data_IF_388943370520
#
_entry.id   IF_388943370520
#
_cell.length_a   1.000
_cell.length_b   1.000
_cell.length_c   1.000
_cell.angle_alpha   90.00
_cell.angle_beta   90.00
_cell.angle_gamma   90.00
#
_symmetry.space_group_name_H-M   'P 1'
#
loop_
_entity.id
_entity.type
_entity.pdbx_description
1 polymer ?
#
# COMPACT_ATOMS: atom_id res chain seq x y z
N UNK A 1 -16.05 -48.66 58.37
CA UNK A 1 -17.02 -47.73 58.80
C UNK A 1 -17.53 -46.90 57.35
N UNK A 2 -18.43 -47.12 57.26
CA UNK A 2 -18.98 -46.46 55.82
C UNK A 2 -19.12 -45.01 56.15
N UNK A 3 -18.38 -44.77 54.78
CA UNK A 3 -18.38 -43.25 54.82
C UNK A 3 -19.73 -42.82 54.13
N UNK A 4 -20.71 -41.28 55.11
CA UNK A 4 -22.05 -41.14 54.63
C UNK A 4 -22.12 -40.29 53.45
N UNK A 5 -22.97 -40.74 52.62
CA UNK A 5 -23.01 -39.82 51.10
C UNK A 5 -23.30 -38.33 51.16
N UNK A 6 -22.66 -37.31 50.84
CA UNK A 6 -22.93 -36.15 51.38
C UNK A 6 -24.39 -35.52 51.36
N UNK A 7 -25.02 -35.00 51.85
CA UNK A 7 -26.13 -34.47 51.89
C UNK A 7 -26.83 -33.59 50.35
N UNK A 8 -27.78 -34.32 49.19
CA UNK A 8 -28.08 -32.93 48.38
C UNK A 8 -28.17 -31.66 48.52
N UNK A 9 -28.37 -31.14 50.04
CA UNK A 9 -28.52 -29.65 50.85
C UNK A 9 -26.87 -29.75 50.50
N UNK A 10 -26.04 -30.06 50.31
CA UNK A 10 -24.49 -29.60 50.23
C UNK A 10 -23.91 -29.68 49.11
N UNK A 11 -24.30 -31.14 48.35
CA UNK A 11 -23.80 -30.65 46.89
C UNK A 11 -24.71 -29.47 46.24
N UNK A 12 -26.02 -29.01 46.33
CA UNK A 12 -26.51 -28.17 46.00
C UNK A 12 -25.52 -26.54 46.78
N UNK A 13 -25.43 -26.53 47.77
CA UNK A 13 -23.96 -25.41 48.22
C UNK A 13 -22.86 -25.68 47.64
N UNK A 14 -22.04 -26.69 47.58
CA UNK A 14 -21.05 -26.22 46.72
C UNK A 14 -21.21 -26.35 45.17
N UNK A 15 -22.40 -26.59 44.62
CA UNK A 15 -22.33 -26.16 43.40
C UNK A 15 -22.60 -24.68 43.23
N UNK A 16 -23.19 -24.39 43.77
CA UNK A 16 -23.54 -23.27 44.06
C UNK A 16 -22.39 -21.84 44.29
N UNK A 17 -21.28 -21.98 45.20
CA UNK A 17 -20.30 -21.72 45.54
C UNK A 17 -19.29 -21.77 44.53
N UNK A 18 -19.01 -22.78 43.46
CA UNK A 18 -18.28 -23.34 42.41
C UNK A 18 -18.91 -22.29 40.93
N UNK A 19 -20.38 -22.23 41.13
CA UNK A 19 -20.73 -20.65 40.13
C UNK A 19 -20.75 -19.59 40.38
N UNK A 20 -20.79 -19.87 41.50
CA UNK A 20 -20.06 -18.54 42.04
C UNK A 20 -18.60 -18.03 41.41
N UNK A 21 -17.77 -18.61 41.82
CA UNK A 21 -16.50 -18.57 41.84
C UNK A 21 -15.62 -18.42 40.04
N UNK A 22 -17.05 -19.39 39.29
CA UNK A 22 -16.89 -19.64 37.90
C UNK A 22 -17.84 -17.98 37.35
N UNK A 23 -18.72 -17.58 37.86
CA UNK A 23 -19.04 -16.33 37.37
C UNK A 23 -17.98 -15.00 37.83
N UNK A 24 -17.48 -15.34 38.95
CA UNK A 24 -16.17 -14.17 39.61
C UNK A 24 -15.10 -13.96 38.48
N UNK A 25 -14.98 -15.30 38.08
CA UNK A 25 -13.68 -15.37 37.34
C UNK A 25 -13.82 -14.87 35.68
N UNK A 26 -15.47 -14.78 35.72
CA UNK A 26 -15.51 -15.00 34.05
C UNK A 26 -15.78 -13.27 33.96
N UNK A 27 -15.94 -12.27 34.97
CA UNK A 27 -16.58 -11.20 35.58
C UNK A 27 -14.89 -10.73 35.64
N UNK A 28 -13.99 -10.94 35.96
CA UNK A 28 -12.70 -10.72 36.30
C UNK A 28 -11.89 -10.75 35.31
N UNK A 29 -11.89 -11.87 34.28
CA UNK A 29 -11.82 -11.80 33.07
C UNK A 29 -12.29 -10.60 31.56
N UNK A 30 -13.29 -10.47 32.13
CA UNK A 30 -13.95 -9.17 30.96
C UNK A 30 -13.71 -7.85 31.08
N UNK A 31 -13.44 -7.65 33.22
CA UNK A 31 -12.78 -6.40 33.52
C UNK A 31 -11.07 -6.31 32.85
N UNK A 32 -10.23 -7.44 32.88
CA UNK A 32 -9.06 -7.33 32.48
C UNK A 32 -8.69 -7.01 30.76
N UNK A 33 -9.77 -7.71 30.27
CA UNK A 33 -9.98 -7.79 28.54
C UNK A 33 -10.25 -6.38 28.42
N UNK A 34 -11.23 -5.41 28.85
CA UNK A 34 -11.71 -4.17 29.10
C UNK A 34 -10.21 -3.06 29.46
N UNK A 35 -9.44 -3.51 30.51
CA UNK A 35 -8.78 -2.37 30.77
C UNK A 35 -7.28 -2.42 29.84
N UNK A 36 -7.11 -3.77 29.27
CA UNK A 36 -6.33 -3.88 28.36
C UNK A 36 -6.90 -3.07 27.60
N UNK A 37 -7.95 -3.01 26.53
CA UNK A 37 -8.71 -2.59 25.66
C UNK A 37 -8.74 -0.94 25.83
N UNK A 38 -8.77 0.00 27.17
CA UNK A 38 -9.07 0.99 27.37
C UNK A 38 -7.02 1.22 27.57
N UNK A 39 -6.10 0.43 27.90
CA UNK A 39 -5.24 0.84 27.72
C UNK A 39 -4.16 0.92 26.59
N UNK A 40 -5.09 -0.36 25.50
CA UNK A 40 -4.91 0.07 24.22
C UNK A 40 -5.21 1.29 23.10
N UNK A 41 -6.55 1.69 23.81
CA UNK A 41 -7.02 2.98 23.18
C UNK A 41 -6.75 4.28 23.85
N UNK A 42 -5.77 4.16 24.76
CA UNK A 42 -5.11 5.53 25.38
C UNK A 42 -3.85 5.38 25.14
N UNK A 43 -3.30 4.76 24.00
CA UNK A 43 -2.03 4.91 23.31
C UNK A 43 -2.64 6.45 22.34
N UNK A 44 -2.34 7.24 22.41
CA UNK A 44 -2.36 8.30 21.66
C UNK A 44 -3.38 8.39 20.81
N UNK A 45 -4.54 8.88 20.54
CA UNK A 45 -5.26 9.64 19.45
C UNK A 45 -4.20 9.74 18.58
N UNK A 46 -4.07 9.02 17.41
CA UNK A 46 -3.07 9.92 16.35
C UNK A 46 -3.82 11.08 15.99
N UNK A 47 -3.50 11.89 16.54
CA UNK A 47 -3.70 13.28 15.59
C UNK A 47 -3.73 13.05 14.14
N UNK A 48 -5.09 13.70 14.16
CA UNK A 48 -5.92 13.42 12.96
C UNK A 48 -5.33 14.27 11.81
N UNK A 49 -4.96 13.73 10.91
CA UNK A 49 -3.89 13.87 9.44
C UNK A 49 -4.54 15.71 9.15
N UNK A 50 -5.69 16.38 9.56
CA UNK A 50 -5.68 17.79 9.52
C UNK A 50 -5.31 18.15 10.43
N UNK A 51 -4.99 18.04 11.71
CA UNK A 51 -4.17 18.80 12.64
C UNK A 51 -3.04 18.38 12.34
N UNK A 52 -2.20 17.71 11.93
CA UNK A 52 -1.01 17.33 11.70
C UNK A 52 -0.85 18.58 10.33
N UNK A 53 -1.86 18.26 9.26
CA UNK A 53 -1.44 18.97 7.47
C UNK A 53 -1.81 20.39 8.00
N UNK A 54 -2.11 21.31 9.17
CA UNK A 54 -2.09 22.61 9.41
C UNK A 54 -0.82 23.32 9.64
N UNK A 55 0.07 22.51 9.87
CA UNK A 55 1.44 23.31 10.06
C UNK A 55 2.53 22.91 8.85
N UNK A 56 1.71 21.53 7.81
CA UNK A 56 3.46 21.32 6.91
C UNK A 56 2.65 22.38 5.77
N UNK A 57 3.52 22.88 5.36
CA UNK A 57 3.77 23.97 4.00
C UNK A 57 4.61 23.12 3.18
N UNK A 58 3.61 22.28 1.96
CA UNK A 58 4.21 21.93 1.06
C UNK A 58 4.98 22.85 0.20
N UNK A 59 6.38 23.16 0.17
CA UNK A 59 6.94 24.42 -0.63
C UNK A 59 7.51 24.19 -2.22
N UNK A 60 7.56 22.64 -2.53
CA UNK A 60 7.62 22.41 -4.13
C UNK A 60 6.74 21.31 -4.11
N UNK A 61 6.10 21.61 -5.83
CA UNK A 61 5.27 20.51 -6.48
C UNK A 61 5.88 19.68 -6.86
N UNK A 62 5.54 18.20 -6.54
CA UNK A 62 6.09 17.18 -7.21
C UNK A 62 5.73 17.83 -8.94
N UNK A 63 6.68 17.65 -9.54
CA UNK A 63 7.01 17.87 -10.78
C UNK A 63 7.20 15.92 -11.70
N UNK A 64 6.71 16.32 -12.23
CA UNK A 64 6.28 15.14 -13.27
C UNK A 64 6.54 15.54 -14.94
N UNK A 65 7.44 14.55 -15.18
CA UNK A 65 7.51 14.89 -16.64
C UNK A 65 6.44 13.94 -17.82
N UNK A 66 5.55 13.79 -17.25
CA UNK A 66 4.56 12.69 -17.73
C UNK A 66 3.73 13.71 -18.61
N UNK A 67 3.18 14.02 -19.89
CA UNK A 67 2.32 14.31 -20.60
C UNK A 67 1.59 13.51 -21.44
N UNK A 68 -0.08 13.19 -21.75
CA UNK A 68 -0.72 12.49 -22.49
C UNK A 68 -0.53 12.78 -23.40
N UNK A 69 -0.34 12.44 -25.23
CA UNK A 69 -0.26 12.68 -26.10
C UNK A 69 -1.17 13.65 -26.44
N UNK A 70 -1.00 14.65 -27.55
CA UNK A 70 -1.86 15.87 -27.82
C UNK A 70 -2.98 15.57 -28.45
N UNK A 71 -3.59 14.47 -28.74
CA UNK A 71 -4.97 13.71 -29.56
C UNK A 71 -5.63 13.84 -28.10
N UNK A 72 -5.31 13.07 -26.90
CA UNK A 72 -5.55 12.61 -25.80
C UNK A 72 -5.95 13.95 -25.04
N UNK A 73 -5.08 15.04 -25.36
CA UNK A 73 -5.42 16.51 -24.42
C UNK A 73 -6.08 16.99 -24.93
N UNK A 74 -6.76 17.22 -26.56
CA UNK A 74 -7.46 17.74 -27.31
C UNK A 74 -8.95 17.58 -27.08
N UNK A 75 -8.89 16.52 -26.69
CA UNK A 75 -10.45 15.89 -26.05
C UNK A 75 -11.24 17.07 -25.47
N UNK A 76 -12.40 17.49 -26.08
CA UNK A 76 -13.35 17.55 -24.76
C UNK A 76 -13.67 16.93 -24.06
N UNK A 77 -14.70 17.78 -22.82
CA UNK A 77 -15.01 16.96 -21.45
C UNK A 77 -15.88 15.98 -21.93
N UNK A 78 -17.21 16.41 -22.75
CA UNK A 78 -17.99 15.31 -23.21
C UNK A 78 -17.59 14.40 -23.77
N UNK A 79 -16.46 14.43 -24.55
CA UNK A 79 -15.88 13.29 -25.12
C UNK A 79 -14.64 12.46 -24.05
N UNK A 80 -14.39 12.45 -23.60
CA UNK A 80 -14.29 12.47 -21.94
C UNK A 80 -14.71 11.40 -21.22
N UNK A 81 -15.93 12.21 -21.27
CA UNK A 81 -17.47 11.49 -20.52
C UNK A 81 -17.97 10.44 -21.18
N UNK A 82 -17.86 10.41 -22.90
CA UNK A 82 -18.27 9.26 -23.63
C UNK A 82 -17.69 8.26 -23.07
N UNK A 83 -16.16 8.46 -23.37
CA UNK A 83 -15.19 7.36 -23.18
C UNK A 83 -15.35 6.62 -21.71
N UNK A 84 -15.26 7.55 -20.87
CA UNK A 84 -15.92 7.06 -19.00
C UNK A 84 -16.67 6.04 -19.47
N UNK A 85 -18.49 6.67 -19.60
CA UNK A 85 -19.43 5.66 -19.47
C UNK A 85 -18.96 4.23 -21.01
N UNK A 86 -18.61 4.59 -21.64
CA UNK A 86 -18.50 3.16 -22.46
C UNK A 86 -17.35 2.25 -21.85
N UNK A 87 -16.42 2.46 -21.05
CA UNK A 87 -15.50 2.03 -20.54
C UNK A 87 -16.07 1.49 -19.13
N UNK A 88 -17.43 2.09 -18.26
CA UNK A 88 -18.47 1.68 -17.25
C UNK A 88 -16.97 2.08 -15.84
N UNK A 89 -16.17 3.97 -16.46
CA UNK A 89 -15.31 4.28 -15.20
C UNK A 89 -16.42 5.34 -14.82
N UNK A 90 -16.78 5.56 -13.14
CA UNK A 90 -17.19 6.70 -12.77
C UNK A 90 -15.70 7.71 -11.74
N UNK A 91 -16.03 9.04 -12.65
CA UNK A 91 -15.10 9.60 -11.82
C UNK A 91 -15.71 10.67 -10.78
N UNK A 92 -14.65 11.01 -9.42
CA UNK A 92 -15.27 12.24 -8.77
C UNK A 92 -14.39 12.93 -8.61
N UNK A 93 -14.20 14.66 -8.79
CA UNK A 93 -13.18 15.19 -8.58
C UNK A 93 -13.24 16.60 -9.06
N UNK A 94 -12.05 17.26 -9.24
CA UNK A 94 -11.97 18.69 -10.53
C UNK A 94 -11.25 18.16 -11.16
N UNK A 95 -11.37 18.39 -12.70
CA UNK A 95 -10.87 18.82 -13.47
C UNK A 95 -9.80 17.11 -13.74
N UNK A 96 -10.68 15.87 -13.44
CA UNK A 96 -10.06 14.23 -14.09
C UNK A 96 -9.01 14.02 -15.09
N UNK A 97 -8.05 13.86 -15.42
CA UNK A 97 -7.21 13.68 -16.27
C UNK A 97 -8.23 12.55 -17.19
N UNK A 98 -8.10 13.03 -18.72
CA UNK A 98 -8.40 12.25 -19.89
C UNK A 98 -8.04 10.61 -19.53
N UNK A 99 -9.23 9.13 -19.84
CA UNK A 99 -8.94 8.53 -19.91
C UNK A 99 -8.33 7.75 -20.76
N UNK A 100 -7.48 6.83 -21.10
CA UNK A 100 -6.55 6.43 -22.29
C UNK A 100 -6.64 4.64 -22.07
N UNK A 101 -7.04 4.10 -23.05
CA UNK A 101 -7.47 2.73 -23.51
C UNK A 101 -6.58 1.82 -23.67
N UNK A 102 -5.01 2.25 -23.96
CA UNK A 102 -4.48 1.69 -24.29
C UNK A 102 -2.79 2.00 -23.71
N UNK A 103 -1.80 1.14 -23.38
CA UNK A 103 -0.57 1.34 -22.50
C UNK A 103 0.47 2.61 -23.61
N UNK A 104 0.63 1.77 -24.49
CA UNK A 104 1.27 2.59 -25.56
C UNK A 104 1.21 4.48 -25.79
N UNK A 105 -0.08 4.48 -25.51
CA UNK A 105 -0.79 5.62 -25.36
C UNK A 105 -0.59 6.86 -24.10
N UNK A 106 -0.19 5.76 -22.94
CA UNK A 106 0.34 6.31 -21.60
C UNK A 106 1.61 6.55 -21.66
N UNK A 107 2.71 6.26 -23.09
CA UNK A 107 4.03 6.17 -22.58
C UNK A 107 4.33 5.73 -22.06
N UNK A 108 3.99 4.38 -21.92
CA UNK A 108 4.34 3.30 -20.78
C UNK A 108 5.68 2.48 -21.99
N UNK A 109 6.82 2.31 -21.42
CA UNK A 109 8.02 1.49 -22.23
C UNK A 109 7.13 0.29 -22.80
N UNK A 110 7.85 -0.16 -24.20
CA UNK A 110 8.13 -1.13 -25.04
C UNK A 110 8.38 -2.14 -23.75
N UNK A 111 9.40 -2.25 -23.35
CA UNK A 111 10.00 -3.42 -22.92
C UNK A 111 8.57 -3.92 -21.57
N UNK A 112 8.51 -3.18 -21.20
CA UNK A 112 7.09 -3.35 -19.83
C UNK A 112 5.79 -3.82 -20.25
N UNK A 113 5.92 -3.28 -21.70
CA UNK A 113 4.36 -3.56 -21.93
C UNK A 113 4.26 -5.02 -22.76
N UNK A 114 5.60 -5.68 -23.48
CA UNK A 114 5.69 -6.79 -23.53
C UNK A 114 6.01 -7.64 -22.34
N UNK A 115 6.39 -7.61 -21.24
CA UNK A 115 6.44 -7.96 -19.79
C UNK A 115 5.10 -8.29 -19.50
N UNK A 116 4.20 -7.53 -19.59
CA UNK A 116 2.72 -7.22 -19.36
C UNK A 116 1.86 -8.27 -20.34
N UNK A 117 2.13 -8.19 -21.12
CA UNK A 117 2.11 -9.23 -22.34
C UNK A 117 2.00 -11.07 -21.98
N UNK A 118 3.49 -11.13 -21.29
CA UNK A 118 4.24 -12.32 -21.70
C UNK A 118 2.98 -12.87 -20.10
N UNK A 119 2.69 -11.69 -19.33
CA UNK A 119 1.67 -12.15 -18.12
C UNK A 119 0.24 -12.51 -18.14
N UNK A 120 -0.21 -11.94 -20.16
CA UNK A 120 -1.34 -11.88 -20.24
C UNK A 120 -2.57 -10.68 -20.18
N UNK A 121 -1.58 -9.61 -20.17
CA UNK A 121 -2.48 -8.52 -19.56
C UNK A 121 -2.09 -7.90 -21.12
N UNK A 122 -2.78 -7.73 -22.48
CA UNK A 122 -3.12 -6.98 -23.37
C UNK A 122 -3.36 -5.88 -23.35
N UNK A 123 -4.50 -5.59 -22.77
CA UNK A 123 -4.66 -4.24 -22.81
C UNK A 123 -5.30 -4.06 -21.38
N UNK A 124 -5.03 -2.24 -20.64
CA UNK A 124 -5.97 -1.74 -19.91
C UNK A 124 -7.27 -2.05 -18.92
N UNK A 125 -7.32 -2.59 -18.10
CA UNK A 125 -8.62 -2.74 -17.30
C UNK A 125 -9.02 -1.28 -16.90
N UNK A 126 -10.28 -1.03 -16.63
CA UNK A 126 -10.85 0.03 -16.62
C UNK A 126 -10.29 0.45 -15.56
N UNK A 127 -10.11 0.78 -14.20
CA UNK A 127 -9.31 1.64 -13.55
C UNK A 127 -8.35 1.75 -13.42
N UNK A 128 -7.14 0.90 -14.45
CA UNK A 128 -6.19 1.15 -15.12
C UNK A 128 -6.47 2.31 -15.90
N UNK A 129 -7.18 2.24 -16.52
CA UNK A 129 -7.39 3.67 -18.39
C UNK A 129 -7.70 4.71 -17.58
N UNK A 130 -7.95 5.22 -16.25
CA UNK A 130 -8.40 6.19 -15.79
C UNK A 130 -7.00 6.55 -14.61
N UNK A 131 -7.10 5.28 -13.57
CA UNK A 131 -6.22 5.21 -12.75
C UNK A 131 -4.70 5.67 -13.27
N UNK A 132 -4.02 5.13 -13.78
CA UNK A 132 -2.61 5.23 -14.52
C UNK A 132 -2.52 7.09 -15.06
N UNK A 133 -3.33 7.19 -16.42
CA UNK A 133 -3.19 8.54 -16.26
C UNK A 133 -3.26 9.74 -15.20
N UNK A 134 -4.20 9.20 -13.71
CA UNK A 134 -4.09 10.35 -12.72
C UNK A 134 -2.73 10.20 -12.45
N UNK A 135 -2.27 9.08 -12.00
CA UNK A 135 -0.92 8.82 -11.11
C UNK A 135 -0.08 9.59 -11.78
N UNK A 136 0.49 9.09 -13.13
CA UNK A 136 0.79 9.74 -13.98
C UNK A 136 1.18 11.36 -14.14
N UNK A 137 -0.09 11.90 -13.47
CA UNK A 137 -0.42 13.23 -13.86
C UNK A 137 0.06 13.78 -12.30
N UNK A 138 0.62 13.04 -11.44
CA UNK A 138 1.11 12.89 -9.89
C UNK A 138 -0.13 13.84 -9.10
N UNK A 139 -1.24 13.31 -9.69
CA UNK A 139 -2.36 13.41 -8.78
C UNK A 139 -3.08 12.30 -7.72
N UNK A 140 -3.31 12.53 -6.77
CA UNK A 140 -3.86 12.28 -5.81
C UNK A 140 -4.85 11.13 -6.22
N UNK A 141 -5.29 10.04 -5.79
CA UNK A 141 -6.50 9.21 -6.00
C UNK A 141 -7.55 7.85 -5.21
N UNK A 142 -8.51 7.72 -4.83
CA UNK A 142 -9.17 6.73 -3.97
C UNK A 142 -9.48 6.31 -5.51
N UNK A 143 -8.79 4.72 -5.55
CA UNK A 143 -9.13 3.40 -6.52
C UNK A 143 -10.30 2.86 -6.01
N UNK A 144 -11.37 2.75 -6.69
CA UNK A 144 -12.25 1.60 -6.61
C UNK A 144 -12.51 0.46 -7.61
N UNK A 145 -11.82 -1.13 -7.09
CA UNK A 145 -12.41 -1.94 -8.25
C UNK A 145 -12.22 -3.28 -7.60
N UNK A 146 -13.13 -4.12 -7.93
CA UNK A 146 -13.12 -5.52 -7.80
C UNK A 146 -11.60 -5.84 -7.58
N UNK A 147 -11.82 -7.20 -6.46
CA UNK A 147 -10.51 -8.09 -6.54
C UNK A 147 -10.01 -8.49 -7.82
N UNK A 148 -8.60 -8.82 -8.63
CA UNK A 148 -8.21 -9.26 -10.11
C UNK A 148 -8.67 -7.94 -11.12
N UNK A 149 -9.11 -7.19 -10.53
CA UNK A 149 -9.66 -5.42 -11.29
C UNK A 149 -8.45 -4.79 -11.76
N UNK A 150 -7.27 -5.20 -10.97
CA UNK A 150 -5.93 -4.39 -11.75
C UNK A 150 -5.40 -3.27 -10.85
N UNK A 151 -6.00 -3.02 -9.87
CA UNK A 151 -5.33 -2.06 -8.83
C UNK A 151 -4.13 -1.92 -8.42
N UNK A 152 -3.18 -3.09 -8.21
CA UNK A 152 -1.93 -3.15 -8.10
C UNK A 152 -1.14 -3.28 -9.32
N UNK A 153 -1.47 -2.78 -10.45
CA UNK A 153 -0.96 -2.13 -11.34
C UNK A 153 -0.76 -0.81 -12.04
N UNK A 154 -2.11 -0.62 -11.13
CA UNK A 154 -2.59 1.05 -11.40
C UNK A 154 -1.68 2.12 -10.06
N UNK A 155 -0.87 1.45 -9.03
CA UNK A 155 -0.45 1.91 -8.52
C UNK A 155 1.53 1.63 -8.52
N UNK A 156 1.48 0.57 -9.28
CA UNK A 156 2.81 0.30 -8.76
C UNK A 156 3.70 0.46 -9.93
N UNK A 157 2.93 0.63 -11.31
CA UNK A 157 3.77 0.86 -12.68
C UNK A 157 4.03 2.90 -12.61
N UNK A 158 3.14 3.85 -12.27
CA UNK A 158 3.75 4.66 -12.36
C UNK A 158 4.78 5.15 -10.97
N UNK A 159 4.73 4.29 -10.22
CA UNK A 159 6.00 4.48 -8.90
C UNK A 159 7.60 3.47 -9.86
N UNK A 160 7.29 2.53 -10.37
CA UNK A 160 8.17 1.94 -10.79
C UNK A 160 9.11 3.28 -12.02
N UNK A 161 8.56 3.61 -13.18
CA UNK A 161 8.49 4.59 -14.13
C UNK A 161 8.97 6.27 -13.50
N UNK A 162 8.64 6.59 -12.35
CA UNK A 162 8.90 7.46 -11.79
C UNK A 162 10.44 7.15 -10.86
N UNK A 163 10.52 5.94 -10.39
CA UNK A 163 11.67 5.86 -9.86
C UNK A 163 12.77 5.42 -10.49
N UNK A 164 12.66 5.09 -11.81
CA UNK A 164 14.05 5.29 -12.75
C UNK A 164 14.04 6.45 -13.75
N UNK A 165 13.31 7.70 -13.80
CA UNK A 165 13.33 8.68 -14.02
C UNK A 165 14.10 9.45 -13.07
N UNK A 166 13.61 9.03 -12.00
CA UNK A 166 14.58 10.24 -10.45
C UNK A 166 16.32 9.22 -10.66
N UNK A 167 16.42 7.95 -10.55
CA UNK A 167 17.28 7.56 -10.94
C UNK A 167 18.59 7.96 -12.00
N UNK A 168 17.48 7.62 -13.05
CA UNK A 168 18.75 8.72 -13.88
C UNK A 168 18.93 10.02 -14.61
N UNK A 169 18.08 10.88 -13.42
CA UNK A 169 18.22 12.04 -12.81
C UNK A 169 19.84 12.29 -11.89
N UNK A 170 19.45 11.71 -10.68
CA UNK A 170 20.01 11.25 -9.63
C UNK A 170 20.48 9.82 -9.01
N UNK A 171 21.59 9.33 -9.34
CA UNK A 171 21.75 7.83 -8.70
C UNK A 171 21.57 7.82 -7.48
N UNK A 172 20.87 7.33 -7.36
CA UNK A 172 20.63 6.40 -5.07
C UNK A 172 22.17 6.08 -4.93
N UNK A 173 22.42 6.71 -3.79
CA UNK A 173 23.31 6.58 -2.73
C UNK A 173 23.18 5.60 -2.04
N UNK A 174 24.09 5.31 -0.71
CA UNK A 174 24.01 4.54 0.38
C UNK A 174 23.02 5.30 1.22
N UNK A 175 22.07 4.95 1.77
CA UNK A 175 20.99 5.46 3.00
C UNK A 175 20.29 6.47 2.82
N UNK A 176 20.20 6.35 0.94
CA UNK A 176 18.84 7.01 0.62
C UNK A 176 17.47 6.67 0.64
N UNK A 177 16.78 6.90 1.19
CA UNK A 177 15.31 6.46 1.23
C UNK A 177 14.43 5.90 0.56
N UNK A 178 12.96 5.44 0.42
CA UNK A 178 12.54 5.02 -0.88
C UNK A 178 11.98 6.11 -1.17
N UNK A 179 11.92 6.37 -2.54
CA UNK A 179 10.48 7.34 -3.13
C UNK A 179 9.23 7.27 -3.41
N UNK A 180 8.93 6.05 -3.44
CA UNK A 180 7.87 5.54 -2.69
C UNK A 180 7.69 4.16 -1.81
N UNK A 181 6.53 4.38 -1.19
CA UNK A 181 5.84 3.49 -0.35
C UNK A 181 4.46 3.15 -0.54
N UNK A 182 4.71 1.40 -1.00
CA UNK A 182 3.31 0.93 -0.72
C UNK A 182 3.40 0.03 0.45
N UNK A 183 2.04 0.33 1.41
CA UNK A 183 1.55 -0.80 2.83
C UNK A 183 0.51 -1.47 1.99
N UNK A 184 0.78 -2.18 2.63
CA UNK A 184 0.23 -3.82 2.10
C UNK A 184 -0.60 -3.99 3.81
N UNK A 185 -1.68 -4.71 3.77
CA UNK A 185 -2.36 -5.41 4.86
C UNK A 185 -2.02 -6.48 6.00
N UNK A 186 -1.32 -7.17 4.37
CA UNK A 186 -0.99 -8.82 5.21
C UNK A 186 0.79 -9.21 4.29
N UNK A 187 1.11 -10.18 5.14
CA UNK A 187 2.66 -10.65 4.54
C UNK A 187 2.58 -10.98 2.99
N UNK A 188 1.58 -11.70 2.54
CA UNK A 188 0.88 -12.32 1.51
C UNK A 188 1.39 -11.55 0.31
N UNK A 189 -0.09 -10.53 0.77
CA UNK A 189 -0.45 -9.42 -0.60
C UNK A 189 0.90 -8.32 -0.35
N UNK A 190 1.66 -7.83 0.46
CA UNK A 190 3.12 -7.31 0.24
C UNK A 190 4.15 -8.44 -0.83
N UNK A 191 4.36 -9.17 -0.61
CA UNK A 191 5.32 -10.48 -1.07
C UNK A 191 5.01 -10.42 -2.67
N UNK A 192 3.04 -10.42 -3.09
CA UNK A 192 2.67 -10.14 -4.18
C UNK A 192 2.96 -9.29 -5.44
N UNK A 193 2.68 -8.04 -3.87
CA UNK A 193 3.14 -6.52 -4.96
C UNK A 193 4.39 -6.30 -5.16
N UNK A 194 5.49 -6.81 -4.40
CA UNK A 194 6.55 -6.94 -4.54
C UNK A 194 7.90 -7.88 -5.69
N UNK A 195 7.17 -8.68 -5.64
CA UNK A 195 7.17 -9.56 -6.76
C UNK A 195 6.94 -9.18 -8.22
N UNK A 196 5.68 -8.50 -8.29
CA UNK A 196 5.27 -8.19 -9.67
C UNK A 196 5.77 -6.94 -9.97
N UNK A 197 6.27 -6.20 -9.28
CA UNK A 197 7.45 -4.71 -9.04
C UNK A 197 8.77 -5.15 -9.35
N UNK A 198 9.52 -6.11 -8.81
CA UNK A 198 10.19 -6.36 -9.39
C UNK A 198 10.54 -7.24 -11.09
N UNK A 199 9.68 -7.97 -10.67
CA UNK A 199 9.63 -8.55 -12.42
C UNK A 199 8.96 -7.29 -13.73
N UNK A 200 8.93 -6.17 -13.22
CA UNK A 200 8.64 -5.14 -13.74
C UNK A 200 9.80 -4.68 -13.93
N UNK A 201 10.37 -3.92 -13.01
CA UNK A 201 11.64 -3.36 -12.57
C UNK A 201 13.20 -4.23 -13.43
N UNK A 202 13.09 -5.44 -13.44
CA UNK A 202 13.69 -6.05 -14.40
C UNK A 202 13.38 -6.24 -15.84
N UNK A 203 12.20 -5.88 -16.07
CA UNK A 203 12.36 -6.28 -17.64
C UNK A 203 12.67 -4.41 -18.02
N UNK A 204 12.58 -3.52 -17.45
CA UNK A 204 12.61 -2.46 -17.50
C UNK A 204 14.33 -1.85 -17.79
N UNK A 205 14.75 -2.58 -17.36
CA UNK A 205 16.94 -2.51 -16.57
C UNK A 205 16.81 -3.56 -17.78
N UNK A 206 16.60 -4.67 -18.74
CA UNK A 206 16.46 -5.32 -20.10
C UNK A 206 16.34 -4.30 -21.29
N UNK A 207 15.56 -3.41 -20.80
CA UNK A 207 15.14 -2.40 -21.97
C UNK A 207 16.05 -1.21 -21.64
N UNK A 208 17.09 -1.44 -21.20
CA UNK A 208 18.10 0.30 -21.37
C UNK A 208 17.76 0.48 -20.31
N UNK A 209 16.81 1.20 -19.69
CA UNK A 209 16.14 1.94 -18.30
C UNK A 209 17.31 1.60 -17.20
N UNK A 210 17.26 2.90 -16.40
CA UNK A 210 17.64 2.74 -14.80
C UNK A 210 17.12 2.10 -13.98
N UNK A 211 18.61 0.62 -12.94
CA UNK A 211 17.77 -0.12 -12.47
C UNK A 211 17.66 0.81 -11.34
N UNK A 212 15.99 -0.17 -10.92
CA UNK A 212 15.22 -0.03 -9.74
C UNK A 212 15.14 -1.05 -8.87
N UNK A 213 15.26 -0.39 -7.59
CA UNK A 213 15.69 -1.21 -6.24
C UNK A 213 14.86 -1.51 -5.45
N UNK A 214 13.74 -2.41 -5.08
CA UNK A 214 12.90 -2.73 -4.70
C UNK A 214 13.24 -3.19 -3.53
N UNK A 215 12.66 -2.84 -2.10
CA UNK A 215 12.92 -3.44 -0.71
C UNK A 215 11.63 -4.17 -0.52
N UNK A 216 11.29 -5.33 0.19
CA UNK A 216 9.99 -6.15 1.00
C UNK A 216 10.35 -6.18 2.60
N UNK A 217 9.54 -4.99 3.04
CA UNK A 217 9.67 -5.14 4.50
C UNK A 217 8.41 -5.69 5.26
N UNK A 218 8.49 -7.01 5.84
CA UNK A 218 7.62 -7.74 5.87
C UNK A 218 8.32 -8.48 7.34
N UNK A 219 7.67 -8.75 8.65
CA UNK A 219 7.90 -9.68 9.46
C UNK A 219 8.60 -11.03 9.16
N UNK A 220 9.25 -11.51 9.93
CA UNK A 220 9.36 -13.10 9.67
C UNK A 220 10.46 -13.24 8.61
N UNK A 221 11.31 -12.30 8.11
CA UNK A 221 12.35 -12.04 6.90
C UNK A 221 13.70 -11.42 7.92
N UNK A 222 14.74 -11.54 8.10
CA UNK A 222 16.16 -11.01 8.66
C UNK A 222 16.11 -10.24 8.63
N UNK A 223 16.32 -9.17 9.75
CA UNK A 223 16.36 -7.98 9.28
C UNK A 223 17.91 -7.55 8.68
N UNK A 224 18.86 -8.21 9.23
CA UNK A 224 20.05 -7.77 8.50
C UNK A 224 20.05 -8.18 6.70
N UNK A 225 19.69 -8.84 5.98
CA UNK A 225 19.12 -9.57 4.28
C UNK A 225 18.72 -8.12 3.95
N UNK A 226 17.52 -7.56 4.64
CA UNK A 226 16.79 -6.51 4.83
C UNK A 226 17.80 -4.70 4.48
N UNK A 227 18.85 -4.95 5.48
CA UNK A 227 19.73 -4.19 6.02
C UNK A 227 20.79 -3.84 4.46
N UNK A 228 21.15 -5.22 4.03
CA UNK A 228 22.09 -5.14 3.46
C UNK A 228 21.50 -4.74 1.66
N UNK A 229 19.90 -5.17 1.45
CA UNK A 229 20.16 -3.78 0.57
C UNK A 229 19.88 -2.54 0.17
N UNK A 230 19.46 -2.07 1.25
CA UNK A 230 19.56 -0.41 1.67
C UNK A 230 20.84 0.14 1.82
N UNK A 231 21.99 -0.86 1.92
CA UNK A 231 23.01 0.31 1.72
C UNK A 231 23.49 0.07 0.16
N UNK A 232 22.58 -0.01 -1.03
CA UNK A 232 22.99 0.57 -2.16
C UNK A 232 21.74 1.81 -2.17
N UNK A 233 21.02 2.11 -1.49
CA UNK A 233 19.96 3.17 -1.48
C UNK A 233 18.61 2.30 -2.52
N UNK A 234 17.45 2.58 -2.20
CA UNK A 234 15.95 1.58 -2.61
C UNK A 234 15.29 2.82 -2.98
N UNK A 235 14.80 2.43 -4.42
CA UNK A 235 13.70 3.15 -4.70
C UNK A 235 12.44 2.77 -4.22
N UNK A 236 11.58 1.84 -4.14
CA UNK A 236 10.49 1.23 -3.77
C UNK A 236 10.40 0.32 -2.29
N UNK A 237 9.68 1.01 -1.15
CA UNK A 237 9.56 -0.28 -0.27
C UNK A 237 7.89 -0.69 -0.65
N UNK A 238 7.92 -1.94 -0.08
CA UNK A 238 6.64 -2.64 -0.31
C UNK A 238 6.71 -3.05 1.63
N UNK A 239 5.78 -3.06 2.06
CA UNK A 239 5.73 -2.96 3.46
C UNK A 239 4.33 -3.37 3.92
N UNK A 240 4.31 -4.05 5.39
CA UNK A 240 2.96 -4.59 6.28
C UNK A 240 3.46 -3.06 7.47
N UNK A 241 2.71 -2.64 8.21
CA UNK A 241 2.53 -1.55 8.98
C UNK A 241 3.22 -2.39 10.39
N UNK A 242 3.47 -3.32 10.89
CA UNK A 242 4.21 -3.43 11.69
C UNK A 242 5.87 -3.17 11.66
N UNK A 243 6.28 -3.99 10.70
CA UNK A 243 7.13 -4.23 9.93
C UNK A 243 8.15 -2.82 9.72
N UNK A 244 7.46 -2.16 9.17
CA UNK A 244 7.31 -0.79 8.55
C UNK A 244 7.84 -0.12 9.65
N UNK A 245 7.18 0.14 10.78
CA UNK A 245 7.34 0.95 12.13
C UNK A 245 8.36 0.16 12.89
N UNK A 246 8.72 -1.25 12.68
CA UNK A 246 10.32 -1.27 13.57
C UNK A 246 11.29 -0.94 12.74
N UNK A 247 11.29 -0.70 11.61
CA UNK A 247 12.47 -0.20 10.65
C UNK A 247 12.69 1.19 10.68
N UNK A 248 11.73 2.08 10.94
CA UNK A 248 11.46 3.19 11.21
C UNK A 248 12.21 3.71 12.31
N UNK A 249 11.58 3.20 13.48
CA UNK A 249 11.76 3.41 15.11
C UNK A 249 13.30 2.92 14.98
N UNK A 250 14.03 1.81 14.50
CA UNK A 250 15.48 1.95 14.49
C UNK A 250 16.28 2.67 13.37
N UNK A 251 15.65 3.42 12.42
CA UNK A 251 16.12 4.20 11.67
C UNK A 251 16.83 3.74 10.55
N UNK A 252 16.60 1.96 10.01
CA UNK A 252 17.40 1.69 9.40
C UNK A 252 16.24 2.53 7.91
N UNK A 253 15.12 2.39 7.53
CA UNK A 253 14.63 3.35 6.21
C UNK A 253 14.46 4.98 6.62
N UNK A 254 14.59 5.40 6.29
CA UNK A 254 13.82 7.13 6.44
C UNK A 254 13.21 7.32 5.12
N UNK A 255 12.11 8.43 5.11
CA UNK A 255 10.74 8.62 4.16
C UNK A 255 11.38 10.09 3.76
N UNK A 256 12.51 10.59 3.76
CA UNK A 256 12.82 12.06 3.71
C UNK A 256 12.44 12.20 2.27
N UNK A 257 12.77 10.98 1.42
CA UNK A 257 12.73 11.30 -0.07
C UNK A 257 11.36 10.81 -0.66
N UNK A 258 10.66 10.14 0.25
CA UNK A 258 9.39 9.49 -0.16
C UNK A 258 8.42 10.48 -0.90
N UNK A 259 7.82 10.77 -1.80
CA UNK A 259 7.00 11.33 -2.24
C UNK A 259 5.95 10.87 -3.02
N UNK A 260 5.66 9.37 -2.83
CA UNK A 260 4.45 8.61 -3.57
C UNK A 260 4.08 7.93 -2.61
N UNK A 261 3.36 7.84 -1.96
CA UNK A 261 3.04 7.14 -1.00
C UNK A 261 1.02 5.99 -1.56
N UNK A 262 1.37 4.39 -1.22
CA UNK A 262 0.04 3.77 -2.11
C UNK A 262 -0.21 3.20 -0.80
N UNK A 263 -1.55 3.56 -0.15
CA UNK A 263 -2.28 2.28 0.48
C UNK A 263 -3.11 1.12 0.09
N UNK A 264 -2.80 -0.14 0.15
CA UNK A 264 -3.18 -1.13 -0.62
C UNK A 264 -4.09 -2.06 0.81
N UNK A 265 -5.43 -1.98 0.24
CA UNK A 265 -6.43 -2.57 0.84
C UNK A 265 -6.85 -2.01 2.12
#
# INVERSE_FOLDING_TARGET
KPTQAPSLVQEARDLRERLRDTESRADARVEEERQILEAHTTRKKLAGYAEIAQNIQYTEPILRSWRPPHFVRSRTEEQNEIMRKRYHVSVEGQDPPPLISNFRDMKVPVCVIEHLRTKGIQAPTPIQMQGLPTAFSGRDMIGIAFTGGGKTLTFSLPLLLFSAEAESRVPFQHGDGPIGLIVCPSRELARQTYESIKAMAESLELGGYARVRALLCIGGVSMSEQSHILRHGVHIAVATPGRLQDMLEKKIVQLHSCTYLCLDE
#
